data_IF_581847885165
#
_entry.id   IF_581847885165
#
_cell.length_a   1.000
_cell.length_b   1.000
_cell.length_c   1.000
_cell.angle_alpha   90.00
_cell.angle_beta   90.00
_cell.angle_gamma   90.00
#
_symmetry.space_group_name_H-M   'P 1'
#
loop_
_entity.id
_entity.type
_entity.pdbx_description
1 polymer ?
#
# COMPACT_ATOMS: atom_id res chain seq x y z
N UNK A 1 -3.18 -13.83 21.20
CA UNK A 1 -3.59 -14.13 20.01
C UNK A 1 -4.40 -13.04 18.73
N UNK A 2 -3.99 -12.24 18.09
CA UNK A 2 -4.89 -11.67 17.14
C UNK A 2 -5.48 -12.32 16.37
N UNK A 3 -6.91 -12.46 16.13
CA UNK A 3 -8.03 -12.62 15.90
C UNK A 3 -8.06 -13.21 14.36
N UNK A 4 -7.89 -14.00 13.87
CA UNK A 4 -8.23 -14.54 11.82
C UNK A 4 -10.12 -14.16 12.41
N UNK A 5 -10.20 -13.77 11.80
CA UNK A 5 -12.18 -13.78 11.51
C UNK A 5 -11.89 -14.74 10.30
N UNK A 6 -13.35 -15.74 10.16
CA UNK A 6 -13.60 -17.07 9.66
C UNK A 6 -14.41 -16.44 8.02
N UNK A 7 -14.92 -15.05 8.74
CA UNK A 7 -15.32 -13.84 7.53
C UNK A 7 -14.57 -13.51 6.25
N UNK A 8 -13.05 -13.40 6.09
CA UNK A 8 -12.21 -12.78 5.40
C UNK A 8 -12.11 -11.54 5.42
N UNK A 9 -13.23 -11.06 5.69
CA UNK A 9 -13.05 -9.47 6.27
C UNK A 9 -12.81 -8.93 7.52
N UNK A 10 -11.18 -8.90 8.27
CA UNK A 10 -10.92 -8.04 9.56
C UNK A 10 -11.39 -6.74 9.52
N UNK A 11 -12.36 -6.83 10.68
CA UNK A 11 -13.44 -5.31 11.42
C UNK A 11 -12.50 -3.77 10.77
N UNK A 12 -10.97 -3.86 10.49
CA UNK A 12 -10.31 -2.72 10.15
C UNK A 12 -9.56 -2.57 9.03
N UNK A 13 -10.33 -3.17 7.78
CA UNK A 13 -10.09 -3.21 6.34
C UNK A 13 -10.34 -2.20 5.67
N UNK A 14 -10.95 -0.78 6.44
CA UNK A 14 -11.53 0.41 5.62
C UNK A 14 -10.87 1.48 6.09
N UNK A 15 -9.65 1.47 7.55
CA UNK A 15 -9.56 2.42 8.61
C UNK A 15 -8.53 3.22 7.86
N UNK A 16 -7.52 3.03 7.01
CA UNK A 16 -6.64 3.31 5.83
C UNK A 16 -6.77 3.44 4.83
N UNK A 17 -6.08 4.64 3.76
CA UNK A 17 -6.51 4.53 2.40
C UNK A 17 -6.07 3.30 1.61
N UNK A 18 -4.58 2.66 2.19
CA UNK A 18 -4.20 1.71 1.68
C UNK A 18 -4.74 0.77 2.17
N UNK A 19 -5.40 1.02 2.88
CA UNK A 19 -6.16 -0.87 3.69
C UNK A 19 -6.67 -1.78 2.63
N UNK A 20 -6.23 -2.58 2.33
CA UNK A 20 -6.95 -4.02 1.13
C UNK A 20 -6.64 -3.39 -0.06
N UNK A 21 -6.04 -2.41 -0.59
CA UNK A 21 -5.54 -1.97 -1.47
C UNK A 21 -4.21 -2.50 -1.92
N UNK A 22 -3.26 -2.77 -1.15
CA UNK A 22 -1.77 -3.03 -1.43
C UNK A 22 -1.86 -4.48 -1.77
N UNK A 23 -1.07 -5.10 -3.03
CA UNK A 23 -1.01 -6.49 -3.16
C UNK A 23 0.64 -6.60 -3.53
N UNK A 24 1.24 -7.82 -3.04
CA UNK A 24 2.88 -8.12 -2.90
C UNK A 24 2.80 -8.78 -4.37
N UNK A 25 3.71 -8.11 -5.40
CA UNK A 25 3.85 -8.58 -6.68
C UNK A 25 4.79 -10.47 -6.47
N UNK A 26 5.58 -10.14 -5.39
CA UNK A 26 6.38 -11.73 -5.03
C UNK A 26 5.40 -12.66 -4.32
N UNK A 27 4.50 -12.37 -4.08
CA UNK A 27 3.47 -13.90 -3.41
C UNK A 27 2.09 -13.45 -3.77
N UNK A 28 1.50 -12.72 -4.23
CA UNK A 28 0.53 -11.94 -4.78
C UNK A 28 -0.56 -11.94 -3.25
N UNK A 29 0.35 -12.17 -1.49
CA UNK A 29 -0.36 -11.41 -0.51
C UNK A 29 -1.03 -10.20 -0.09
N UNK A 30 -1.56 -9.86 0.52
CA UNK A 30 -1.73 -7.87 0.96
C UNK A 30 -1.19 -8.02 1.55
N UNK A 31 -0.77 -6.39 1.95
CA UNK A 31 -0.07 -5.64 3.23
C UNK A 31 -0.69 -5.20 4.36
N UNK A 32 -0.04 -5.29 5.20
CA UNK A 32 -0.91 -4.76 6.63
C UNK A 32 -0.46 -3.97 6.86
N UNK A 33 -0.89 -2.67 7.79
CA UNK A 33 -0.17 -1.96 8.41
C UNK A 33 0.73 -1.59 9.48
N UNK A 34 1.57 -1.55 9.99
CA UNK A 34 2.36 -0.94 11.13
C UNK A 34 2.70 -0.14 11.38
N UNK A 35 3.24 0.55 12.89
CA UNK A 35 4.03 1.37 13.36
C UNK A 35 5.64 1.10 13.36
N UNK A 36 6.31 2.01 13.06
CA UNK A 36 8.22 1.77 13.77
C UNK A 36 8.01 2.92 14.68
N UNK A 37 8.96 3.05 15.46
CA UNK A 37 9.41 4.00 16.76
C UNK A 37 8.37 4.35 17.26
N UNK A 38 8.50 5.69 18.19
CA UNK A 38 7.56 6.31 19.16
C UNK A 38 7.76 7.74 19.06
N UNK A 39 6.86 7.85 19.74
CA UNK A 39 6.61 9.66 19.78
C UNK A 39 7.24 10.27 18.35
N UNK A 40 7.85 11.40 18.35
CA UNK A 40 8.43 12.25 17.17
C UNK A 40 9.01 11.62 16.12
N UNK A 41 9.03 9.97 16.29
CA UNK A 41 10.32 9.40 15.17
C UNK A 41 9.25 8.14 14.66
N UNK A 42 7.82 8.05 15.04
CA UNK A 42 6.70 6.96 14.70
C UNK A 42 6.61 7.21 13.37
N UNK A 43 6.27 6.50 12.31
CA UNK A 43 6.43 6.07 11.12
C UNK A 43 5.31 4.84 11.03
N UNK A 44 4.51 4.81 10.02
CA UNK A 44 3.93 3.99 9.25
C UNK A 44 3.97 3.18 7.77
N UNK A 45 4.20 2.17 8.05
CA UNK A 45 4.67 1.26 6.90
C UNK A 45 3.75 0.30 6.70
N UNK A 46 3.63 -0.66 5.53
CA UNK A 46 2.78 -1.63 5.32
C UNK A 46 4.23 -3.14 4.80
N UNK A 47 3.44 -4.03 5.65
CA UNK A 47 4.57 -5.57 5.15
C UNK A 47 3.39 -6.29 4.62
N UNK A 48 3.98 -6.72 3.97
CA UNK A 48 3.66 -8.13 3.05
C UNK A 48 2.72 -8.96 4.02
N UNK A 49 1.93 -9.89 4.39
CA UNK A 49 1.54 -10.58 5.22
C UNK A 49 1.76 -12.02 5.52
N UNK A 50 2.19 -12.46 3.92
CA UNK A 50 3.05 -14.03 4.15
C UNK A 50 4.19 -13.92 4.57
N UNK A 51 5.00 -12.19 4.44
CA UNK A 51 6.35 -12.26 4.64
C UNK A 51 6.05 -12.94 6.21
N UNK A 52 5.51 -11.57 6.89
CA UNK A 52 5.20 -11.37 8.37
C UNK A 52 4.81 -12.87 9.29
N UNK A 53 4.36 -13.55 8.15
CA UNK A 53 4.02 -14.73 8.62
C UNK A 53 4.32 -16.13 8.85
N UNK A 54 4.70 -16.54 7.48
CA UNK A 54 5.76 -17.22 7.20
C UNK A 54 7.23 -17.41 6.88
N UNK A 55 7.66 -15.72 7.28
CA UNK A 55 9.17 -15.51 6.75
C UNK A 55 9.73 -15.48 5.61
N UNK A 56 11.05 -15.22 5.76
CA UNK A 56 11.93 -14.98 4.52
C UNK A 56 11.88 -16.01 3.06
N UNK A 57 11.86 -16.84 3.53
CA UNK A 57 11.78 -17.86 2.67
C UNK A 57 10.73 -17.73 1.68
N UNK A 58 9.45 -17.68 2.34
CA UNK A 58 7.91 -17.38 1.59
C UNK A 58 8.05 -16.20 0.79
N UNK A 59 8.70 -14.70 0.99
CA UNK A 59 8.53 -14.16 0.44
C UNK A 59 9.77 -12.78 0.61
N UNK A 60 10.45 -12.69 -0.08
CA UNK A 60 11.32 -11.52 -0.19
C UNK A 60 11.21 -10.27 0.06
N UNK A 61 9.97 -9.92 -0.36
CA UNK A 61 9.76 -8.60 -0.38
C UNK A 61 9.87 -7.70 1.03
N UNK A 62 10.31 -6.45 0.94
CA UNK A 62 10.61 -5.80 1.92
C UNK A 62 9.62 -4.68 2.07
N UNK A 63 9.69 -4.18 3.50
CA UNK A 63 8.66 -3.39 4.39
C UNK A 63 8.31 -1.87 3.26
N UNK A 64 7.50 -1.31 2.92
CA UNK A 64 7.38 -0.23 2.39
C UNK A 64 6.79 0.96 3.06
N UNK A 65 7.34 2.05 3.42
CA UNK A 65 6.62 3.66 4.10
C UNK A 65 5.82 3.69 3.29
N UNK A 66 4.41 4.57 4.10
CA UNK A 66 3.35 4.91 4.02
C UNK A 66 3.54 5.98 3.11
N UNK A 67 4.28 7.05 3.60
CA UNK A 67 4.69 8.38 2.84
C UNK A 67 5.12 8.02 1.53
N UNK A 68 5.86 6.87 1.22
CA UNK A 68 6.42 6.59 0.05
C UNK A 68 5.41 6.51 -0.67
N UNK A 69 4.62 5.55 -0.48
CA UNK A 69 3.49 5.15 -1.75
C UNK A 69 2.80 6.47 -1.74
N UNK A 70 2.03 7.42 -0.64
CA UNK A 70 1.50 9.08 -0.76
C UNK A 70 2.09 9.50 -1.88
N UNK A 71 3.34 9.64 -1.79
CA UNK A 71 4.85 10.54 -2.19
C UNK A 71 4.33 10.14 -3.83
N UNK A 72 4.31 8.79 -3.74
CA UNK A 72 4.33 8.19 -5.40
C UNK A 72 3.03 8.12 -6.25
N UNK A 73 2.02 8.06 -5.75
CA UNK A 73 0.74 8.45 -5.65
C UNK A 73 0.63 10.23 -6.15
N UNK A 74 1.39 10.76 -5.60
CA UNK A 74 0.96 12.53 -5.97
C UNK A 74 1.72 12.82 -7.34
N UNK A 75 2.59 12.00 -7.52
CA UNK A 75 3.59 11.99 -8.75
C UNK A 75 2.79 11.47 -9.54
N UNK A 76 2.24 10.41 -9.51
CA UNK A 76 1.71 10.08 -10.60
C UNK A 76 0.18 10.94 -10.97
N UNK A 77 -0.38 11.27 -10.03
CA UNK A 77 -1.40 12.02 -10.01
C UNK A 77 -1.05 13.70 -10.87
N UNK A 78 0.26 14.01 -10.52
CA UNK A 78 0.49 15.16 -11.30
C UNK A 78 1.06 14.95 -12.51
N UNK A 79 1.80 13.90 -12.96
CA UNK A 79 2.14 13.62 -13.99
C UNK A 79 1.42 13.19 -15.11
N UNK A 80 0.88 12.28 -15.05
CA UNK A 80 -0.31 11.34 -15.83
C UNK A 80 -1.98 12.11 -16.26
N UNK A 81 -2.19 12.85 -15.42
CA UNK A 81 -3.44 13.74 -15.12
C UNK A 81 -3.18 15.19 -15.20
N UNK A 82 -2.39 15.60 -15.04
CA UNK A 82 -1.72 17.54 -14.96
C UNK A 82 -2.87 17.95 -13.93
N UNK A 83 -3.01 17.22 -12.83
CA UNK A 83 -3.55 17.59 -11.81
C UNK A 83 -2.48 17.98 -11.14
N UNK A 84 -2.57 19.43 -10.38
CA UNK A 84 -1.58 19.72 -9.19
C UNK A 84 -1.69 19.75 -7.91
N UNK A 85 -1.96 18.76 -7.58
CA UNK A 85 -1.28 18.52 -6.14
C UNK A 85 -0.44 17.95 -5.48
N UNK A 86 -0.70 18.65 -4.23
CA UNK A 86 0.73 18.31 -3.32
C UNK A 86 0.82 17.77 -1.79
N UNK A 87 -1.04 17.47 -1.38
CA UNK A 87 -1.19 16.30 -0.70
C UNK A 87 -2.04 15.40 -0.75
N UNK A 88 -1.85 14.04 0.10
CA UNK A 88 -2.49 12.97 -0.31
C UNK A 88 -3.69 12.92 0.07
N UNK A 89 -4.79 12.99 -0.61
CA UNK A 89 -5.84 13.55 -0.18
C UNK A 89 -6.64 11.58 -0.42
N UNK A 90 -7.12 10.70 1.15
CA UNK A 90 -7.51 9.48 1.33
C UNK A 90 -8.60 9.49 0.11
N UNK A 91 -9.73 10.08 0.14
CA UNK A 91 -11.15 9.97 -0.40
C UNK A 91 -10.50 9.80 -2.02
N UNK A 92 -9.95 10.47 -2.38
CA UNK A 92 -9.41 10.85 -3.67
C UNK A 92 -9.13 9.33 -4.50
N UNK A 93 -7.94 9.31 -3.47
CA UNK A 93 -7.15 7.76 -3.50
C UNK A 93 -8.13 6.76 -3.52
N UNK A 94 -9.23 6.40 -2.54
CA UNK A 94 -10.09 5.62 -2.68
C UNK A 94 -10.95 5.44 -3.93
N UNK A 95 -11.42 6.39 -4.51
CA UNK A 95 -12.31 6.55 -5.58
C UNK A 95 -11.51 6.23 -6.90
N UNK A 96 -10.48 6.82 -6.89
CA UNK A 96 -9.44 6.42 -8.05
C UNK A 96 -8.97 5.23 -8.23
N UNK A 97 -7.44 4.52 -7.10
CA UNK A 97 -7.30 3.61 -7.37
C UNK A 97 -8.04 2.27 -6.81
N UNK A 98 -7.67 1.06 -7.55
CA UNK A 98 -8.60 0.06 -7.41
C UNK A 98 -7.58 -1.13 -6.28
N UNK A 99 -6.65 -0.59 -7.09
CA UNK A 99 -5.45 -1.53 -6.03
C UNK A 99 -4.24 -1.21 -6.85
N UNK A 100 -2.84 -1.66 -5.72
CA UNK A 100 -1.63 -0.87 -5.80
C UNK A 100 -0.74 -2.43 -5.89
N UNK A 101 -0.01 -2.41 -6.67
CA UNK A 101 0.77 -3.76 -7.12
C UNK A 101 2.07 -3.38 -6.54
N UNK A 102 2.64 -3.41 -5.78
CA UNK A 102 3.73 -3.51 -4.59
C UNK A 102 4.90 -4.55 -5.60
N UNK A 103 5.68 -3.83 -5.88
CA UNK A 103 7.15 -4.92 -6.34
C UNK A 103 8.08 -5.13 -5.44
N UNK A 104 8.30 -3.79 -5.50
CA UNK A 104 9.34 -3.47 -4.32
C UNK A 104 9.19 -2.78 -3.09
N UNK A 105 10.56 -1.69 -2.76
CA UNK A 105 10.53 -1.27 -1.19
C UNK A 105 10.68 0.15 -2.44
N UNK A 106 10.68 0.58 -3.57
CA UNK A 106 10.71 1.78 -4.47
C UNK A 106 10.04 1.43 -5.73
N UNK A 107 8.81 0.46 -5.65
CA UNK A 107 8.31 0.19 -7.31
C UNK A 107 6.90 -0.37 -6.83
N UNK A 108 6.13 0.66 -7.32
CA UNK A 108 4.38 0.26 -7.28
C UNK A 108 3.81 0.65 -8.50
N UNK A 109 3.16 -0.21 -9.19
CA UNK A 109 1.99 -0.03 -9.91
C UNK A 109 0.82 0.07 -9.38
N UNK A 110 0.39 1.42 -9.72
CA UNK A 110 -1.11 2.14 -9.56
C UNK A 110 -2.33 1.71 -10.33
N UNK A 111 -3.34 0.53 -10.31
CA UNK A 111 -4.09 0.55 -11.18
C UNK A 111 -5.24 0.80 -10.51
N UNK A 112 -5.59 2.06 -11.77
CA UNK A 112 -7.12 2.64 -11.43
C UNK A 112 -8.43 2.08 -11.63
N UNK A 113 -9.40 2.62 -10.88
CA UNK A 113 -10.54 1.99 -11.37
C UNK A 113 -11.16 2.36 -12.89
N UNK A 114 -10.13 2.87 -13.47
CA UNK A 114 -10.62 3.26 -15.00
C UNK A 114 -10.12 1.89 -16.07
N UNK A 115 -9.18 1.25 -15.49
CA UNK A 115 -8.68 -0.46 -15.91
C UNK A 115 -6.59 0.46 -15.98
N UNK A 116 -6.70 1.74 -16.37
CA UNK A 116 -4.88 2.18 -16.33
C UNK A 116 -3.95 1.73 -15.51
N UNK A 117 -3.00 1.17 -15.65
CA UNK A 117 -1.78 0.83 -15.08
C UNK A 117 -0.82 1.51 -15.15
N UNK A 118 -0.33 2.35 -14.29
CA UNK A 118 0.71 3.81 -13.34
C UNK A 118 1.82 2.74 -13.20
N UNK A 119 2.83 2.42 -13.24
CA UNK A 119 4.13 2.27 -13.12
C UNK A 119 4.80 3.04 -12.16
N UNK A 120 5.35 3.48 -11.13
CA UNK A 120 6.03 4.34 -10.60
C UNK A 120 7.22 3.90 -9.79
N UNK A 121 8.60 4.55 -10.16
CA UNK A 121 9.31 4.11 -8.84
C UNK A 121 10.08 5.51 -8.40
N UNK A 122 10.26 4.91 -7.13
CA UNK A 122 10.20 6.15 -5.89
C UNK A 122 11.64 5.59 -4.63
#
# INVERSE_FOLDING_TARGET
>A
MRGYSKTGKSAFTSEYAFSGKLFCQNCGSKFRRASWGTGKNKQYVWRCINREQNGLDKCITKTVKEKDLEQAFLRVMNREHGVMVTEFDEEIFRRLIEKVKVQSMVEAVFVFRTGEEVREIF
#
